data_IF_457520827243
#
_entry.id   IF_457520827243
#
_cell.length_a   1.000
_cell.length_b   1.000
_cell.length_c   1.000
_cell.angle_alpha   90.00
_cell.angle_beta   90.00
_cell.angle_gamma   90.00
#
_symmetry.space_group_name_H-M   'P 1'
#
loop_
_entity.id
_entity.type
_entity.pdbx_description
1 polymer ?
#
# COMPACT_ATOMS: atom_id res chain seq x y z
N UNK A 1 45.01 -14.25 -5.66
CA UNK A 1 43.54 -14.04 -5.82
C UNK A 1 43.81 -12.53 -5.46
N UNK A 2 43.08 -11.77 -5.70
CA UNK A 2 42.81 -10.42 -5.60
C UNK A 2 42.05 -10.06 -4.77
N UNK A 3 42.22 -10.13 -3.47
CA UNK A 3 41.23 -9.66 -2.61
C UNK A 3 41.33 -8.36 -1.70
N UNK A 4 42.23 -7.51 -2.72
CA UNK A 4 42.09 -6.11 -2.23
C UNK A 4 40.91 -5.04 -3.20
N UNK A 5 40.56 -5.74 -4.61
CA UNK A 5 39.58 -5.08 -5.01
C UNK A 5 38.12 -4.49 -4.74
N UNK A 6 38.02 -5.70 -4.16
CA UNK A 6 36.13 -5.80 -3.31
C UNK A 6 35.99 -4.89 -2.29
N UNK A 7 37.04 -4.71 -1.69
CA UNK A 7 36.67 -3.81 -0.12
C UNK A 7 36.77 -2.63 -0.74
N UNK A 8 37.35 -1.68 -1.86
CA UNK A 8 37.18 -0.83 -2.01
C UNK A 8 36.02 0.10 -2.70
N UNK A 9 35.13 -0.86 -3.84
CA UNK A 9 34.40 -0.52 -4.52
C UNK A 9 33.12 -0.79 -3.40
N UNK A 10 33.28 -1.28 -2.29
CA UNK A 10 32.18 -1.18 -0.95
C UNK A 10 32.23 -0.45 -0.40
N UNK A 11 33.17 0.49 -0.58
CA UNK A 11 33.48 1.90 0.16
C UNK A 11 32.74 3.00 -0.68
N UNK A 12 33.08 2.97 -2.25
CA UNK A 12 32.52 3.58 -2.85
C UNK A 12 31.14 4.10 -3.19
N UNK A 13 30.55 2.95 -2.75
CA UNK A 13 29.14 2.86 -2.97
C UNK A 13 28.40 2.68 -1.62
N UNK A 14 28.97 3.61 -0.51
CA UNK A 14 28.21 3.20 1.03
C UNK A 14 27.73 4.61 1.10
N UNK A 15 26.72 4.91 1.83
CA UNK A 15 25.93 6.19 2.11
C UNK A 15 26.87 7.01 2.90
N UNK A 16 27.32 8.71 2.69
CA UNK A 16 28.45 9.11 3.59
C UNK A 16 28.07 9.54 4.72
N UNK A 17 29.15 9.10 6.10
CA UNK A 17 29.29 9.12 7.48
C UNK A 17 29.09 10.21 8.04
N UNK A 18 29.34 11.37 7.45
CA UNK A 18 30.05 12.74 7.74
C UNK A 18 29.01 13.18 8.67
N UNK A 19 28.50 13.69 9.86
CA UNK A 19 27.58 14.18 10.56
C UNK A 19 26.33 15.43 9.39
N UNK A 20 26.83 15.93 9.13
CA UNK A 20 26.31 16.92 7.90
C UNK A 20 25.74 16.37 6.59
N UNK A 21 26.00 15.29 6.39
CA UNK A 21 24.99 14.20 5.65
C UNK A 21 24.10 13.40 5.95
N UNK A 22 24.13 13.01 7.39
CA UNK A 22 22.81 12.45 7.83
C UNK A 22 21.43 13.30 7.94
N UNK A 23 20.65 12.37 8.14
CA UNK A 23 19.37 13.09 7.89
C UNK A 23 18.96 13.42 9.24
N UNK A 24 18.75 13.98 10.06
CA UNK A 24 18.63 14.58 11.54
C UNK A 24 17.62 13.48 12.07
N UNK A 25 17.89 12.27 12.78
CA UNK A 25 17.43 11.60 13.76
C UNK A 25 16.06 12.27 14.16
N UNK A 26 15.55 13.56 14.76
CA UNK A 26 14.78 14.01 14.97
C UNK A 26 14.00 14.58 14.02
N UNK A 27 13.70 13.44 13.30
CA UNK A 27 12.48 13.93 12.00
C UNK A 27 10.88 13.92 12.87
N UNK A 28 10.53 15.14 13.17
CA UNK A 28 9.40 15.52 14.17
C UNK A 28 8.09 15.48 12.46
N UNK A 29 7.56 14.44 12.60
CA UNK A 29 6.36 14.17 11.42
C UNK A 29 5.32 15.07 11.57
N UNK A 30 5.23 16.11 10.56
CA UNK A 30 3.73 17.43 10.97
C UNK A 30 2.65 16.91 11.65
N UNK A 31 1.93 17.60 12.43
CA UNK A 31 0.38 16.61 12.49
C UNK A 31 -0.14 16.41 11.43
N UNK A 32 -0.56 15.27 11.52
CA UNK A 32 -1.39 14.76 10.16
C UNK A 32 -2.53 15.57 9.52
N UNK A 33 -2.52 15.87 8.28
CA UNK A 33 -4.32 16.66 7.94
C UNK A 33 -5.35 16.01 8.18
N UNK A 34 -6.68 17.47 8.62
CA UNK A 34 -7.90 17.03 8.66
C UNK A 34 -8.30 16.24 7.69
N UNK A 35 -8.80 15.52 8.81
CA UNK A 35 -9.89 14.52 7.79
C UNK A 35 -10.69 15.27 6.92
N UNK A 36 -11.22 14.80 6.18
CA UNK A 36 -12.22 15.82 5.22
C UNK A 36 -13.69 15.43 5.57
N UNK A 37 -14.34 16.25 5.54
CA UNK A 37 -15.59 16.64 5.68
C UNK A 37 -16.46 15.61 4.86
N UNK A 38 -17.54 14.64 6.28
CA UNK A 38 -18.38 13.53 5.02
C UNK A 38 -19.11 14.38 4.40
N UNK A 39 -18.51 14.49 2.79
CA UNK A 39 -19.95 14.83 2.34
C UNK A 39 -20.95 13.92 2.40
N UNK A 40 -21.98 14.40 2.68
CA UNK A 40 -23.49 14.13 2.22
C UNK A 40 -23.79 14.16 1.46
N UNK A 41 -23.54 13.49 0.21
CA UNK A 41 -23.77 13.49 -1.04
C UNK A 41 -25.14 12.76 -0.78
N UNK A 42 -26.11 13.04 -1.50
CA UNK A 42 -27.00 12.02 -1.77
C UNK A 42 -26.26 10.70 -2.59
N UNK A 43 -26.17 9.32 -2.32
CA UNK A 43 -25.90 8.52 -3.13
C UNK A 43 -26.85 8.90 -4.26
N UNK A 44 -26.00 8.54 -5.97
CA UNK A 44 -26.94 8.62 -7.04
C UNK A 44 -27.68 7.72 -6.88
N UNK A 45 -28.53 7.85 -7.57
CA UNK A 45 -29.68 6.49 -7.83
C UNK A 45 -28.78 5.88 -8.51
N UNK A 46 -29.44 4.61 -8.65
CA UNK A 46 -29.02 3.42 -9.64
C UNK A 46 -29.00 3.81 -10.59
N UNK A 47 -28.59 3.64 -11.90
CA UNK A 47 -29.28 3.71 -13.38
C UNK A 47 -30.46 3.15 -13.96
N UNK A 48 -31.16 3.81 -14.31
CA UNK A 48 -32.72 3.83 -14.98
C UNK A 48 -32.65 2.59 -15.28
N UNK A 49 -31.95 2.10 -16.09
CA UNK A 49 -31.78 0.54 -17.03
C UNK A 49 -31.31 -0.51 -16.18
N UNK A 50 -30.99 -0.42 -14.63
CA UNK A 50 -30.14 -1.40 -14.12
C UNK A 50 -28.44 -1.23 -14.26
N UNK A 51 -27.68 -1.95 -13.92
CA UNK A 51 -26.74 -2.27 -14.06
C UNK A 51 -26.10 -3.53 -15.02
N UNK A 52 -25.42 -3.18 -15.84
CA UNK A 52 -24.73 -4.13 -16.02
C UNK A 52 -24.69 -5.28 -15.21
N UNK A 53 -25.59 -6.55 -16.02
CA UNK A 53 -25.62 -8.11 -15.43
C UNK A 53 -25.12 -9.30 -16.30
N UNK A 54 -23.63 -9.48 -16.51
CA UNK A 54 -23.24 -10.43 -17.31
C UNK A 54 -23.61 -11.99 -16.36
N UNK A 55 -24.10 -12.77 -17.44
CA UNK A 55 -24.81 -13.91 -17.28
C UNK A 55 -23.67 -14.74 -16.13
N UNK A 56 -22.41 -14.35 -16.49
CA UNK A 56 -21.55 -15.04 -15.44
C UNK A 56 -21.13 -14.69 -14.29
N UNK A 57 -21.24 -13.50 -13.77
CA UNK A 57 -21.15 -12.82 -12.19
C UNK A 57 -21.78 -13.67 -11.22
N UNK A 58 -22.89 -14.02 -11.46
CA UNK A 58 -23.48 -15.11 -10.06
C UNK A 58 -22.61 -16.24 -10.13
N UNK A 59 -22.04 -16.94 -10.91
CA UNK A 59 -21.22 -18.01 -10.65
C UNK A 59 -19.93 -17.91 -10.53
N UNK A 60 -19.24 -16.44 -10.46
CA UNK A 60 -17.71 -16.18 -9.98
C UNK A 60 -18.24 -16.49 -8.36
N UNK A 61 -19.16 -15.53 -8.25
CA UNK A 61 -19.47 -15.11 -6.44
C UNK A 61 -20.50 -16.35 -5.73
N UNK A 62 -20.56 -17.67 -6.38
CA UNK A 62 -20.96 -18.61 -5.63
C UNK A 62 -20.14 -19.47 -4.81
N UNK A 63 -19.75 -18.78 -3.84
CA UNK A 63 -19.10 -19.96 -2.29
C UNK A 63 -19.65 -20.38 -2.16
N UNK A 64 -19.12 -21.69 -2.11
CA UNK A 64 -19.55 -23.31 -1.83
C UNK A 64 -19.56 -22.80 -0.08
N UNK A 65 -20.67 -23.48 0.35
CA UNK A 65 -21.11 -22.87 1.95
C UNK A 65 -19.62 -23.88 2.73
N UNK A 66 -18.93 -22.96 3.18
CA UNK A 66 -17.79 -23.85 4.19
C UNK A 66 -18.18 -24.72 5.08
N UNK A 67 -17.75 -25.98 5.15
CA UNK A 67 -18.33 -26.90 6.25
C UNK A 67 -17.22 -26.19 7.24
N UNK A 68 -18.20 -25.93 8.31
CA UNK A 68 -17.61 -25.24 9.72
C UNK A 68 -16.88 -26.70 10.24
N UNK A 69 -15.65 -26.39 10.96
CA UNK A 69 -14.55 -27.31 11.24
C UNK A 69 -15.56 -27.90 12.75
N UNK A 70 -15.81 -28.84 12.64
CA UNK A 70 -16.02 -29.42 14.12
C UNK A 70 -15.00 -29.57 14.96
N UNK A 71 -14.86 -28.79 15.88
CA UNK A 71 -13.85 -29.01 17.10
C UNK A 71 -13.23 -30.78 17.28
#
# INVERSE_FOLDING_TARGET
>A
MDGGMMREWEDECRTPRLVQNQIPAVFICPPPPPRKKPVAGKRRPPPKEGYFHPPDLDSLFSVPARKEASF
#
